data_IF_233771615621
#
_entry.id   IF_233771615621
#
_cell.length_a   1.000
_cell.length_b   1.000
_cell.length_c   1.000
_cell.angle_alpha   90.00
_cell.angle_beta   90.00
_cell.angle_gamma   90.00
#
_symmetry.space_group_name_H-M   'P 1'
#
loop_
_entity.id
_entity.type
_entity.pdbx_description
1 polymer ?
#
# COMPACT_ATOMS: atom_id res chain seq x y z
N UNK A 1 -5.52 29.11 13.90
CA UNK A 1 -5.79 29.60 12.61
C UNK A 1 -6.35 28.98 12.36
N UNK A 2 -7.85 30.33 11.42
CA UNK A 2 -8.74 29.63 10.86
C UNK A 2 -8.79 28.59 9.96
N UNK A 3 -9.52 27.55 9.86
CA UNK A 3 -9.41 26.50 8.79
C UNK A 3 -10.22 27.20 7.54
N UNK A 4 -10.32 28.63 7.44
CA UNK A 4 -10.64 29.12 6.21
C UNK A 4 -9.94 30.26 5.58
N UNK A 5 -8.31 29.85 6.56
CA UNK A 5 -7.27 30.94 5.68
C UNK A 5 -5.98 29.67 4.96
N UNK A 6 -6.45 28.63 5.99
CA UNK A 6 -4.70 27.85 5.49
C UNK A 6 -5.05 26.33 4.12
N UNK A 7 -4.59 26.91 3.18
CA UNK A 7 -4.45 25.99 1.84
C UNK A 7 -3.32 24.62 2.44
N UNK A 8 -2.12 24.84 3.50
CA UNK A 8 -1.14 23.84 3.16
C UNK A 8 -1.16 24.02 4.82
N UNK A 9 -1.54 22.82 5.52
CA UNK A 9 -1.18 22.85 7.09
C UNK A 9 0.00 22.12 7.32
N UNK A 10 0.96 22.58 7.89
CA UNK A 10 2.09 22.00 7.92
C UNK A 10 2.48 21.47 9.12
N UNK A 11 2.84 20.26 9.70
CA UNK A 11 2.92 20.00 11.30
C UNK A 11 4.39 20.41 11.33
N UNK A 12 4.79 21.14 12.08
CA UNK A 12 5.95 21.25 12.54
C UNK A 12 6.77 19.88 13.17
N UNK A 13 8.57 20.11 12.66
CA UNK A 13 8.97 18.46 12.67
C UNK A 13 9.18 18.14 14.33
N UNK A 14 9.15 19.33 15.23
CA UNK A 14 8.98 18.73 16.85
C UNK A 14 7.67 18.16 17.00
N UNK A 15 6.61 18.35 16.07
CA UNK A 15 5.51 17.41 16.74
C UNK A 15 5.34 16.30 15.57
N UNK A 16 6.34 15.46 14.61
CA UNK A 16 6.27 14.24 14.47
C UNK A 16 6.34 12.87 15.84
N UNK A 17 5.37 12.46 15.04
CA UNK A 17 4.93 11.47 16.11
C UNK A 17 6.12 10.53 16.14
N UNK A 18 6.66 10.04 17.24
CA UNK A 18 7.53 9.47 18.18
C UNK A 18 7.29 7.96 18.11
N UNK A 19 5.68 7.04 17.95
CA UNK A 19 5.62 6.50 17.71
C UNK A 19 5.09 5.88 16.86
N UNK A 20 4.92 4.32 16.31
CA UNK A 20 3.78 4.13 15.25
C UNK A 20 2.85 3.07 16.32
N UNK A 21 1.61 3.41 15.50
CA UNK A 21 0.09 3.10 16.48
C UNK A 21 0.03 1.71 15.93
N UNK A 22 0.11 1.11 16.63
CA UNK A 22 -0.73 -0.61 16.07
C UNK A 22 -2.05 -0.99 16.79
N UNK A 23 -2.92 -0.87 15.56
CA UNK A 23 -4.13 -1.12 15.63
C UNK A 23 -4.79 -2.60 16.00
N UNK A 24 -3.54 -3.58 16.81
CA UNK A 24 -4.07 -4.61 17.28
C UNK A 24 -4.24 -4.84 18.50
N UNK A 25 -3.87 -3.97 19.30
CA UNK A 25 -4.13 -3.55 20.43
C UNK A 25 -5.95 -2.53 21.04
N UNK A 26 -6.64 -2.33 19.66
CA UNK A 26 -7.45 -1.89 19.55
C UNK A 26 -8.47 -2.55 19.10
N UNK A 27 -8.22 -4.01 18.18
CA UNK A 27 -9.12 -4.69 17.58
C UNK A 27 -9.91 -5.30 18.60
N UNK A 28 -11.38 -5.40 18.22
CA UNK A 28 -12.32 -6.30 19.12
C UNK A 28 -12.28 -7.63 18.59
N UNK A 29 -11.90 -8.17 17.52
CA UNK A 29 -11.62 -9.66 16.80
C UNK A 29 -9.88 -9.94 16.62
N UNK A 30 -9.15 -10.35 17.65
CA UNK A 30 -8.13 -10.86 17.10
C UNK A 30 -7.85 -11.59 15.80
N UNK A 31 -6.12 -11.27 15.06
CA UNK A 31 -6.49 -11.96 13.88
C UNK A 31 -5.81 -13.18 14.42
N UNK A 32 -6.68 -13.66 13.21
CA UNK A 32 -6.33 -15.60 13.22
C UNK A 32 -4.40 -15.67 12.77
N UNK A 33 -3.99 -16.85 13.50
CA UNK A 33 -2.52 -16.77 13.50
C UNK A 33 -2.45 -17.11 12.01
N UNK A 34 -1.11 -16.56 11.29
CA UNK A 34 -0.33 -17.17 10.20
C UNK A 34 -0.38 -18.59 10.25
N UNK A 35 -0.48 -19.35 9.55
CA UNK A 35 -0.11 -20.55 9.16
C UNK A 35 1.07 -21.20 8.22
N UNK A 36 1.77 -22.17 8.90
CA UNK A 36 3.46 -22.64 7.86
C UNK A 36 2.74 -23.18 6.46
N UNK A 37 3.09 -22.78 5.42
CA UNK A 37 2.72 -23.45 4.50
C UNK A 37 2.85 -24.67 4.03
N UNK A 38 3.53 -25.55 4.78
CA UNK A 38 3.82 -26.95 4.54
C UNK A 38 2.85 -27.55 5.87
N UNK A 39 3.10 -27.03 7.09
CA UNK A 39 2.59 -27.98 8.51
C UNK A 39 0.86 -27.86 8.49
N UNK A 40 0.52 -26.39 7.87
CA UNK A 40 -0.65 -25.84 8.30
C UNK A 40 -1.10 -25.54 9.62
N UNK A 41 0.31 -25.55 10.73
CA UNK A 41 0.38 -25.52 12.46
C UNK A 41 0.40 -23.81 11.93
N UNK A 42 -0.05 -23.22 13.33
CA UNK A 42 0.35 -21.75 13.49
C UNK A 42 1.74 -21.22 13.52
N UNK A 43 2.43 -20.36 12.67
CA UNK A 43 3.68 -19.68 12.46
C UNK A 43 4.44 -19.48 13.93
N UNK A 44 5.51 -20.22 14.35
CA UNK A 44 6.14 -19.99 15.37
C UNK A 44 7.34 -18.69 14.76
N UNK A 45 8.72 -17.78 15.44
CA UNK A 45 9.44 -17.17 14.97
C UNK A 45 10.60 -17.36 14.36
N UNK A 46 10.42 -18.75 14.63
CA UNK A 46 11.93 -19.97 13.40
C UNK A 46 11.49 -20.15 12.24
N UNK A 47 9.80 -20.06 12.26
CA UNK A 47 9.33 -19.98 10.41
C UNK A 47 9.36 -19.32 9.63
N UNK A 48 9.61 -18.10 10.33
CA UNK A 48 9.75 -16.70 10.04
C UNK A 48 11.32 -15.73 10.05
N UNK A 49 12.26 -16.46 10.73
CA UNK A 49 13.41 -15.95 10.90
C UNK A 49 14.29 -15.99 9.93
N UNK A 50 14.15 -17.28 8.96
CA UNK A 50 14.75 -17.41 6.95
C UNK A 50 14.28 -16.65 6.42
N UNK A 51 13.04 -15.54 6.30
CA UNK A 51 12.63 -14.46 5.72
C UNK A 51 12.83 -12.75 6.22
N UNK A 52 12.41 -12.69 7.44
CA UNK A 52 12.68 -11.55 8.19
C UNK A 52 13.38 -11.52 9.19
N UNK A 53 13.96 -10.10 9.39
CA UNK A 53 14.78 -9.86 10.82
C UNK A 53 13.92 -10.13 12.30
N UNK A 54 14.72 -10.44 13.27
CA UNK A 54 14.39 -10.82 14.20
C UNK A 54 13.12 -9.73 15.06
N UNK A 55 13.40 -8.67 14.48
CA UNK A 55 12.60 -7.35 15.51
C UNK A 55 11.46 -7.23 14.10
N UNK A 56 11.14 -7.52 12.65
CA UNK A 56 10.05 -7.33 12.13
C UNK A 56 9.67 -8.45 12.59
N UNK A 57 9.82 -9.16 12.76
CA UNK A 57 9.16 -10.94 13.75
C UNK A 57 8.33 -10.31 14.44
N UNK A 58 8.97 -9.65 15.47
CA UNK A 58 8.21 -8.93 17.27
C UNK A 58 7.50 -8.35 16.42
N UNK A 59 7.60 -7.45 15.76
CA UNK A 59 6.73 -6.17 15.82
C UNK A 59 5.11 -7.16 14.84
N UNK A 60 5.38 -8.24 14.01
CA UNK A 60 4.28 -8.63 13.27
C UNK A 60 2.99 -9.38 14.13
N UNK A 61 3.79 -9.62 15.35
CA UNK A 61 3.02 -10.39 16.39
C UNK A 61 2.70 -9.84 18.04
N UNK A 62 3.31 -8.61 17.89
CA UNK A 62 2.97 -7.94 19.04
C UNK A 62 1.45 -6.80 19.18
N UNK A 63 1.24 -7.23 20.21
CA UNK A 63 0.03 -6.67 20.86
C UNK A 63 -0.01 -5.27 21.38
N UNK A 64 1.54 -4.54 21.38
CA UNK A 64 1.65 -3.24 22.31
C UNK A 64 0.74 -2.20 21.08
N UNK A 65 0.57 -1.45 22.04
CA UNK A 65 -0.77 -0.01 20.96
C UNK A 65 0.24 0.57 20.53
N UNK A 66 1.88 1.20 21.02
CA UNK A 66 2.76 1.95 20.53
C UNK A 66 4.30 1.21 20.33
N UNK A 67 4.62 1.57 19.60
CA UNK A 67 6.08 0.82 19.31
C UNK A 67 6.52 1.91 19.03
N UNK A 68 7.85 2.06 20.10
CA UNK A 68 8.77 3.33 19.69
C UNK A 68 9.16 3.37 18.16
N UNK A 69 9.71 4.67 17.64
CA UNK A 69 10.35 5.00 16.43
C UNK A 69 11.67 4.77 16.96
N UNK A 70 12.90 4.06 16.21
CA UNK A 70 14.14 4.53 16.73
C UNK A 70 14.57 5.54 16.18
N UNK A 71 15.34 6.01 16.84
CA UNK A 71 15.71 7.49 16.85
C UNK A 71 16.58 7.59 15.61
N UNK A 72 17.72 6.66 14.87
CA UNK A 72 18.09 6.91 13.65
C UNK A 72 17.03 7.04 12.63
N UNK A 73 15.33 5.81 12.54
CA UNK A 73 14.53 5.96 11.55
C UNK A 73 14.09 7.55 12.03
N UNK A 74 13.54 7.68 13.13
CA UNK A 74 13.26 9.16 13.52
C UNK A 74 13.74 10.28 12.23
N UNK A 75 15.27 10.08 12.73
CA UNK A 75 15.99 11.40 11.84
C UNK A 75 16.13 11.33 10.36
N UNK A 76 15.67 10.11 9.92
CA UNK A 76 15.90 9.65 8.38
C UNK A 76 14.11 10.28 8.32
N UNK A 77 13.22 9.73 9.10
CA UNK A 77 11.80 9.97 8.60
C UNK A 77 11.97 11.83 8.33
N UNK A 78 12.14 12.75 9.21
CA UNK A 78 12.33 14.23 9.03
C UNK A 78 12.71 14.98 7.69
N UNK A 79 13.64 14.10 7.08
CA UNK A 79 14.27 14.77 5.66
C UNK A 79 12.88 15.30 4.55
N UNK A 80 11.86 14.63 4.86
CA UNK A 80 10.61 14.80 4.17
C UNK A 80 9.27 14.68 4.76
N UNK A 81 9.06 13.82 5.98
CA UNK A 81 7.89 14.14 7.05
C UNK A 81 8.04 15.31 8.01
N UNK A 82 7.34 15.48 8.70
CA UNK A 82 6.01 15.50 8.51
C UNK A 82 5.19 15.92 7.12
N UNK A 83 4.46 14.93 6.21
CA UNK A 83 3.97 15.28 5.09
C UNK A 83 2.72 16.42 5.16
N UNK A 84 2.84 17.26 3.85
CA UNK A 84 2.05 18.17 3.70
C UNK A 84 0.73 17.75 4.62
N UNK A 85 -0.66 18.11 4.95
CA UNK A 85 -2.16 18.06 4.77
C UNK A 85 -2.47 19.61 3.35
N UNK A 86 -3.19 18.99 2.77
CA UNK A 86 -3.83 20.25 1.97
C UNK A 86 -4.97 20.55 1.94
N UNK A 87 -5.54 21.53 2.03
CA UNK A 87 -7.48 22.29 1.97
C UNK A 87 -7.35 22.42 -0.07
N UNK A 88 -8.55 20.91 -0.38
CA UNK A 88 -8.64 21.52 -2.09
C UNK A 88 -9.48 22.32 -2.23
N UNK A 89 -9.18 23.82 -2.44
CA UNK A 89 -9.94 24.68 -2.77
C UNK A 89 -9.88 24.46 -4.00
N UNK A 90 -9.90 24.65 -4.57
CA UNK A 90 -9.66 24.12 -6.35
C UNK A 90 -10.97 23.57 -6.81
N UNK A 91 -10.57 21.88 -6.07
CA UNK A 91 -11.62 20.64 -6.42
C UNK A 91 -12.75 21.57 -5.36
N UNK A 92 -12.85 21.88 -3.93
CA UNK A 92 -14.25 22.27 -3.93
C UNK A 92 -15.07 23.60 -4.96
N UNK A 93 -14.32 24.14 -5.14
CA UNK A 93 -15.13 25.01 -6.16
C UNK A 93 -15.28 24.33 -7.18
N UNK A 94 -14.88 23.44 -8.00
CA UNK A 94 -14.81 22.91 -9.12
C UNK A 94 -16.11 22.36 -9.49
N UNK A 95 -16.65 21.22 -7.80
CA UNK A 95 -17.88 20.84 -7.69
C UNK A 95 -19.24 21.70 -7.01
N UNK A 96 -18.62 22.88 -6.95
CA UNK A 96 -19.50 23.74 -6.02
C UNK A 96 -20.44 22.83 -5.09
N UNK A 97 -18.94 22.52 -4.07
CA UNK A 97 -19.98 21.59 -2.94
C UNK A 97 -19.72 22.61 -1.38
N UNK A 98 -20.45 21.82 -0.86
CA UNK A 98 -19.83 22.99 0.76
C UNK A 98 -19.39 21.96 1.62
N UNK A 99 -18.51 20.81 1.17
CA UNK A 99 -17.82 19.98 1.69
C UNK A 99 -16.83 20.53 1.93
N UNK A 100 -15.93 19.92 2.36
CA UNK A 100 -14.25 20.38 2.76
C UNK A 100 -13.39 19.50 2.63
N UNK A 101 -12.68 19.38 1.75
CA UNK A 101 -11.72 18.42 0.98
C UNK A 101 -10.49 18.64 1.10
N UNK A 102 -9.58 17.58 1.87
CA UNK A 102 -8.83 17.53 2.79
C UNK A 102 -7.78 16.40 1.75
N UNK A 103 -6.63 16.87 1.40
CA UNK A 103 -5.80 15.28 1.37
C UNK A 103 -3.99 15.34 1.81
N UNK A 104 -4.03 14.63 2.21
CA UNK A 104 -2.41 14.03 2.66
C UNK A 104 -1.50 13.94 1.66
N UNK A 105 -0.84 14.56 1.11
CA UNK A 105 0.56 14.76 -0.37
C UNK A 105 1.31 13.67 0.71
N UNK A 106 1.43 12.39 0.68
CA UNK A 106 2.85 10.82 0.83
C UNK A 106 3.87 11.33 -0.41
N UNK A 107 3.39 12.05 -1.89
CA UNK A 107 4.44 12.05 -2.80
C UNK A 107 5.36 13.21 -2.79
N UNK A 108 5.45 13.82 -1.34
CA UNK A 108 6.70 14.47 -1.07
C UNK A 108 7.81 13.96 -0.64
N UNK A 109 7.82 12.48 -0.38
CA UNK A 109 8.48 11.57 -0.26
C UNK A 109 9.46 11.06 -1.69
N UNK A 110 11.08 11.39 -0.97
CA UNK A 110 12.26 11.08 -2.38
C UNK A 110 11.59 9.99 -3.48
N UNK A 111 10.84 9.43 -2.88
CA UNK A 111 10.52 8.08 -3.99
C UNK A 111 9.00 8.39 -4.57
N UNK A 112 8.33 9.50 -4.27
CA UNK A 112 7.22 9.89 -4.84
C UNK A 112 6.19 9.05 -4.31
N UNK A 113 6.08 8.76 -3.08
CA UNK A 113 5.24 7.69 -2.81
C UNK A 113 5.13 7.70 -1.18
N UNK A 114 3.90 7.49 -0.05
CA UNK A 114 4.04 6.73 1.43
C UNK A 114 5.06 5.27 1.57
N UNK A 115 5.50 5.18 0.41
CA UNK A 115 6.07 3.10 0.64
C UNK A 115 7.70 3.69 1.59
N UNK A 116 8.10 4.85 0.98
CA UNK A 116 9.28 5.06 1.83
C UNK A 116 9.37 4.58 3.64
N UNK A 117 8.16 4.86 4.37
CA UNK A 117 7.87 5.24 5.40
C UNK A 117 8.23 3.93 6.30
N UNK A 118 7.85 2.43 5.36
CA UNK A 118 8.37 1.05 6.05
C UNK A 118 9.32 0.84 5.35
N UNK A 119 10.10 1.32 4.13
CA UNK A 119 11.55 0.35 3.62
C UNK A 119 12.26 0.88 4.72
N UNK A 120 12.13 2.61 5.35
CA UNK A 120 13.71 2.72 5.85
C UNK A 120 13.72 1.80 7.57
N UNK A 121 12.10 1.53 8.05
CA UNK A 121 12.68 0.61 9.40
C UNK A 121 12.86 -0.50 9.08
N UNK A 122 12.67 -1.36 7.52
CA UNK A 122 12.60 -2.54 7.51
C UNK A 122 14.10 -3.29 6.99
N UNK A 123 14.71 -1.77 6.36
CA UNK A 123 16.44 -1.69 5.85
C UNK A 123 17.04 -1.57 7.40
N UNK A 124 16.60 -0.94 8.32
CA UNK A 124 17.03 -0.40 9.46
C UNK A 124 17.26 -1.32 10.56
N UNK A 125 16.10 -2.67 10.77
CA UNK A 125 16.39 -3.52 11.95
C UNK A 125 17.55 -4.61 11.06
N UNK A 126 17.10 -4.54 9.86
CA UNK A 126 18.06 -5.40 9.19
C UNK A 126 19.58 -5.46 9.24
N UNK A 127 20.15 -4.24 9.09
CA UNK A 127 20.97 -3.67 9.54
C UNK A 127 21.39 -4.16 10.62
N UNK A 128 20.43 -3.46 11.85
CA UNK A 128 21.23 -3.97 13.25
C UNK A 128 21.38 -5.48 13.62
N UNK A 129 20.47 -6.45 12.71
CA UNK A 129 21.11 -7.85 12.84
C UNK A 129 21.95 -8.29 11.88
N UNK A 130 22.72 -7.04 11.48
CA UNK A 130 23.81 -7.67 10.40
C UNK A 130 24.01 -8.06 9.29
N UNK A 131 22.76 -7.83 8.64
CA UNK A 131 22.18 -8.48 7.27
C UNK A 131 22.91 -7.37 6.16
N UNK A 132 23.55 -8.18 5.02
CA UNK A 132 23.88 -7.37 4.29
C UNK A 132 23.36 -7.55 3.07
N UNK A 133 22.07 -7.79 2.48
CA UNK A 133 21.59 -8.01 1.48
C UNK A 133 19.97 -8.06 1.46
N UNK A 134 19.14 -7.48 1.03
CA UNK A 134 17.61 -7.17 1.04
C UNK A 134 17.38 -7.41 -0.49
N UNK A 135 16.36 -9.07 -0.41
CA UNK A 135 15.85 -9.27 -1.72
C UNK A 135 14.32 -8.64 -1.47
N UNK A 136 13.69 -8.35 -2.42
CA UNK A 136 12.20 -7.87 -2.94
C UNK A 136 11.74 -8.34 -4.20
N UNK A 137 10.69 -8.12 -4.48
CA UNK A 137 9.31 -8.16 -5.77
C UNK A 137 9.36 -6.74 -6.17
N UNK A 138 9.34 -6.12 -7.30
CA UNK A 138 8.17 -5.17 -7.25
C UNK A 138 7.46 -5.07 -8.49
N UNK A 139 6.04 -5.05 -8.73
CA UNK A 139 4.95 -5.03 -9.67
C UNK A 139 5.59 -3.82 -10.94
N UNK A 140 4.81 -2.45 -10.47
CA UNK A 140 5.30 -1.20 -11.24
C UNK A 140 6.34 -0.55 -11.19
N UNK A 141 6.74 -0.70 -9.52
CA UNK A 141 8.35 -0.18 -9.59
C UNK A 141 8.50 0.40 -8.14
N UNK A 142 7.00 1.00 -7.32
CA UNK A 142 7.40 2.04 -6.03
C UNK A 142 7.74 1.61 -4.82
N UNK A 143 7.85 -0.02 -4.93
CA UNK A 143 8.16 -0.56 -3.60
C UNK A 143 9.83 -1.07 -3.79
N UNK A 144 10.22 -1.34 -4.98
CA UNK A 144 11.23 -1.56 -5.53
C UNK A 144 12.46 0.00 -5.31
N UNK A 145 11.50 1.00 -5.74
CA UNK A 145 12.55 2.27 -5.76
C UNK A 145 12.62 2.71 -4.04
N UNK A 146 11.62 2.41 -3.41
CA UNK A 146 11.55 2.97 -1.60
C UNK A 146 12.69 1.79 -0.93
N UNK A 147 12.64 1.02 -1.72
CA UNK A 147 13.79 0.03 -0.83
C UNK A 147 14.64 0.12 -1.63
N UNK A 148 15.68 0.39 -2.27
CA UNK A 148 16.38 0.61 -3.22
C UNK A 148 16.79 2.21 -2.25
N UNK A 149 16.50 3.19 -2.62
CA UNK A 149 16.89 4.11 -1.41
C UNK A 149 17.12 3.73 0.53
N UNK A 150 15.97 3.35 0.94
CA UNK A 150 16.83 3.12 1.93
C UNK A 150 17.95 1.78 2.46
N UNK A 151 17.92 0.77 1.28
CA UNK A 151 18.79 0.33 1.59
C UNK A 151 20.14 0.29 1.26
N UNK A 152 20.53 1.98 0.44
CA UNK A 152 21.61 2.98 0.27
C UNK A 152 22.09 3.23 0.81
N UNK A 153 20.91 4.14 1.99
CA UNK A 153 21.41 4.50 2.90
C UNK A 153 21.56 4.36 3.97
N UNK A 154 21.45 3.15 4.45
CA UNK A 154 22.19 1.81 5.29
C UNK A 154 23.45 1.10 4.76
N UNK A 155 23.80 1.18 3.68
CA UNK A 155 24.68 0.45 3.16
C UNK A 155 24.75 -1.24 3.03
N UNK A 156 23.28 -1.14 2.71
CA UNK A 156 23.23 -2.65 2.53
C UNK A 156 23.01 -3.06 0.89
N UNK A 157 23.01 -4.03 0.01
CA UNK A 157 22.48 -4.44 -1.05
C UNK A 157 21.41 -4.68 -1.57
N UNK A 158 20.98 -3.95 -2.30
CA UNK A 158 19.19 -4.36 -3.15
C UNK A 158 19.27 -5.46 -3.97
N UNK A 159 18.49 -6.03 -4.07
CA UNK A 159 17.97 -7.40 -5.28
C UNK A 159 16.75 -7.01 -5.70
N UNK A 160 16.13 -6.60 -6.15
CA UNK A 160 14.88 -5.83 -6.84
C UNK A 160 14.44 -7.20 -8.08
N UNK A 161 13.56 -8.02 -8.06
CA UNK A 161 13.04 -8.83 -8.60
C UNK A 161 11.47 -8.06 -9.66
N UNK A 162 11.77 -7.36 -10.81
CA UNK A 162 10.58 -6.64 -11.17
C UNK A 162 9.96 -7.22 -12.30
N UNK A 163 8.37 -7.54 -12.24
CA UNK A 163 7.87 -7.83 -13.02
C UNK A 163 8.34 -8.13 -14.28
N UNK A 164 8.30 -8.53 -15.47
CA UNK A 164 8.63 -8.49 -16.47
C UNK A 164 8.49 -7.30 -17.21
N UNK A 165 6.86 -7.21 -17.61
CA UNK A 165 6.29 -6.81 -18.37
C UNK A 165 6.09 -5.08 -17.35
N UNK A 166 6.36 -4.93 -16.66
CA UNK A 166 6.71 -3.63 -16.13
C UNK A 166 7.71 -3.46 -16.34
N UNK A 167 8.95 -3.79 -16.40
CA UNK A 167 10.16 -3.86 -16.33
C UNK A 167 10.12 -3.10 -17.93
N UNK A 168 9.67 -3.62 -18.51
CA UNK A 168 9.74 -3.05 -20.13
C UNK A 168 9.08 -2.18 -20.03
N UNK A 169 7.77 -1.57 -19.36
CA UNK A 169 7.16 -0.70 -20.04
C UNK A 169 7.36 0.46 -19.25
N UNK A 170 7.56 0.32 -17.76
CA UNK A 170 8.10 1.44 -17.04
C UNK A 170 9.62 1.33 -16.47
N UNK A 171 10.69 1.89 -17.60
CA UNK A 171 11.65 1.50 -17.56
C UNK A 171 12.31 2.57 -16.49
N UNK A 172 11.61 3.71 -16.58
CA UNK A 172 11.85 5.20 -15.50
C UNK A 172 11.95 4.73 -13.95
N UNK A 173 11.51 3.58 -13.49
CA UNK A 173 11.55 3.08 -11.82
C UNK A 173 12.73 2.18 -11.74
N UNK A 174 12.79 1.32 -13.10
CA UNK A 174 13.97 0.67 -12.97
C UNK A 174 15.08 1.79 -13.19
N UNK A 175 15.70 2.85 -13.75
CA UNK A 175 16.52 2.94 -13.59
C UNK A 175 16.70 3.87 -12.56
N UNK A 176 15.48 4.33 -11.89
CA UNK A 176 15.83 5.28 -10.25
C UNK A 176 16.14 3.93 -9.37
N UNK A 177 15.68 2.45 -9.44
CA UNK A 177 16.48 1.82 -8.83
C UNK A 177 18.05 1.36 -8.63
N UNK A 178 18.40 1.67 -10.58
CA UNK A 178 19.94 1.40 -10.46
C UNK A 178 20.72 2.91 -9.99
N UNK A 179 19.96 3.96 -9.65
CA UNK A 179 20.75 5.08 -9.61
C UNK A 179 21.17 5.08 -7.91
N UNK A 180 20.11 4.09 -7.39
CA UNK A 180 20.48 4.08 -5.62
C UNK A 180 21.38 2.68 -5.45
N UNK A 181 21.81 2.52 -6.94
CA UNK A 181 23.05 1.41 -6.56
C UNK A 181 22.15 -0.05 -6.24
N UNK A 182 20.79 -0.26 -6.48
CA UNK A 182 20.40 -1.77 -6.13
C UNK A 182 20.41 -2.35 -7.67
N UNK A 183 20.29 -3.72 -7.95
CA UNK A 183 20.26 -4.70 -9.08
C UNK A 183 19.04 -4.67 -8.93
N UNK A 184 18.31 -4.41 -10.49
CA UNK A 184 16.63 -4.71 -10.84
C UNK A 184 17.05 -5.75 -11.89
N UNK A 185 15.96 -7.03 -11.61
CA UNK A 185 16.26 -7.53 -12.79
C UNK A 185 14.68 -8.44 -12.87
N UNK A 186 14.21 -8.55 -14.74
CA UNK A 186 12.59 -9.01 -14.85
C UNK A 186 12.70 -10.63 -14.45
N UNK A 187 11.43 -10.43 -13.92
CA UNK A 187 10.70 -11.62 -13.09
C UNK A 187 9.73 -11.83 -14.07
N UNK A 188 9.89 -13.50 -14.68
CA UNK A 188 10.72 -14.10 -14.11
C UNK A 188 12.21 -14.57 -14.60
N UNK A 189 13.16 -14.63 -13.47
CA UNK A 189 14.51 -14.63 -14.22
C UNK A 189 15.32 -16.22 -13.81
N UNK A 190 16.55 -15.83 -14.59
CA UNK A 190 16.88 -17.76 -14.73
C UNK A 190 17.96 -17.56 -13.37
N UNK A 191 17.87 -16.97 -12.34
CA UNK A 191 18.85 -16.49 -11.40
C UNK A 191 18.25 -17.80 -10.64
N UNK A 192 16.76 -17.86 -10.37
CA UNK A 192 16.07 -18.99 -9.36
C UNK A 192 15.44 -20.00 -9.50
N UNK A 193 15.14 -21.09 -9.09
CA UNK A 193 14.72 -22.27 -10.05
C UNK A 193 12.83 -21.76 -9.86
N UNK A 194 12.33 -21.12 -9.13
CA UNK A 194 10.86 -20.73 -9.36
C UNK A 194 11.17 -19.50 -10.79
N UNK A 195 12.28 -18.99 -11.06
CA UNK A 195 11.80 -18.16 -12.40
C UNK A 195 12.77 -19.31 -13.49
N UNK A 196 13.49 -20.26 -13.19
CA UNK A 196 14.10 -21.17 -14.50
C UNK A 196 12.63 -21.97 -15.03
N UNK A 197 12.14 -22.72 -14.01
CA UNK A 197 10.47 -23.36 -14.29
C UNK A 197 9.44 -22.20 -14.63
N UNK A 198 9.15 -21.02 -14.13
CA UNK A 198 8.46 -19.89 -15.19
C UNK A 198 8.38 -20.46 -16.60
N UNK A 199 9.75 -19.53 -17.18
CA UNK A 199 10.35 -19.54 -18.33
C UNK A 199 10.70 -21.01 -19.21
N UNK A 200 10.90 -22.03 -18.47
CA UNK A 200 10.18 -23.35 -19.28
C UNK A 200 9.07 -23.86 -19.68
N UNK A 201 8.16 -23.07 -18.62
CA UNK A 201 6.82 -23.47 -18.75
C UNK A 201 6.55 -22.61 -20.23
N UNK A 202 6.38 -21.29 -19.87
CA UNK A 202 6.66 -20.17 -20.72
C UNK A 202 7.64 -19.21 -20.87
N UNK A 203 8.25 -19.39 -22.09
CA UNK A 203 9.85 -18.14 -22.30
C UNK A 203 8.73 -17.42 -22.31
N UNK A 204 7.83 -16.80 -22.93
CA UNK A 204 7.26 -15.15 -23.63
C UNK A 204 6.39 -14.87 -22.18
N UNK A 205 6.91 -15.27 -20.77
CA UNK A 205 5.57 -14.68 -19.76
C UNK A 205 5.87 -13.46 -19.61
N UNK A 206 4.45 -12.72 -19.41
CA UNK A 206 4.61 -11.02 -18.67
C UNK A 206 4.92 -11.06 -17.48
N UNK A 207 5.13 -12.30 -16.47
CA UNK A 207 5.48 -12.24 -15.35
C UNK A 207 4.77 -11.44 -14.66
N UNK A 208 4.26 -11.89 -13.12
CA UNK A 208 2.85 -11.79 -12.01
C UNK A 208 3.87 -11.29 -10.92
N UNK A 209 3.06 -10.28 -9.59
CA UNK A 209 3.84 -9.63 -8.84
C UNK A 209 3.70 -11.18 -7.94
N UNK A 210 3.31 -12.19 -7.90
CA UNK A 210 3.12 -14.07 -6.95
C UNK A 210 4.46 -14.22 -7.60
N UNK A 211 5.08 -14.46 -8.89
CA UNK A 211 6.29 -14.93 -9.35
C UNK A 211 7.46 -14.09 -8.82
N UNK A 212 7.32 -13.02 -8.84
CA UNK A 212 8.41 -12.10 -7.82
C UNK A 212 8.40 -12.05 -6.87
N UNK A 213 7.39 -12.24 -5.83
CA UNK A 213 7.35 -12.32 -4.38
C UNK A 213 8.18 -13.87 -4.54
N UNK A 214 7.93 -15.01 -4.99
CA UNK A 214 8.27 -16.40 -4.92
C UNK A 214 9.72 -16.47 -5.58
N UNK A 215 10.65 -15.61 -6.19
CA UNK A 215 11.81 -15.41 -6.30
C UNK A 215 12.66 -14.73 -5.34
N UNK A 216 12.41 -13.50 -4.69
CA UNK A 216 12.74 -13.35 -4.02
C UNK A 216 12.93 -13.60 -2.90
N UNK A 217 12.03 -14.40 -2.47
CA UNK A 217 11.78 -15.43 -1.19
C UNK A 217 13.13 -16.14 -1.49
N UNK A 218 12.80 -16.79 -2.47
CA UNK A 218 13.84 -18.16 -2.59
C UNK A 218 15.10 -17.35 -2.86
N UNK A 219 15.72 -16.50 -3.58
CA UNK A 219 17.24 -15.69 -3.03
C UNK A 219 17.05 -15.00 -1.54
N UNK A 220 16.24 -14.81 -1.34
CA UNK A 220 16.31 -14.59 0.56
C UNK A 220 16.64 -15.69 1.13
N UNK A 221 15.79 -16.82 0.98
CA UNK A 221 16.06 -18.37 2.26
C UNK A 221 17.11 -19.24 1.98
N UNK A 222 17.93 -19.06 0.15
CA UNK A 222 19.16 -19.72 0.11
C UNK A 222 20.01 -19.19 0.68
N UNK A 223 20.38 -18.16 1.59
CA UNK A 223 21.35 -17.66 1.70
C UNK A 223 21.59 -17.17 3.53
N UNK A 224 22.60 -16.97 3.98
CA UNK A 224 22.70 -16.37 5.66
C UNK A 224 22.30 -14.76 5.46
N UNK A 225 23.36 -14.31 4.78
CA UNK A 225 23.26 -12.73 4.46
C UNK A 225 22.28 -11.78 3.84
N UNK A 226 21.31 -12.49 3.53
CA UNK A 226 19.92 -12.07 2.78
C UNK A 226 18.49 -12.10 3.50
N UNK A 227 18.12 -10.93 3.52
CA UNK A 227 16.58 -11.08 4.03
C UNK A 227 15.73 -10.43 2.70
N UNK A 228 14.48 -10.38 3.01
CA UNK A 228 13.22 -10.62 1.92
C UNK A 228 12.81 -9.37 3.02
N UNK A 229 12.06 -8.60 2.25
CA UNK A 229 11.75 -7.10 2.65
C UNK A 229 10.34 -7.01 1.35
N UNK A 230 8.67 -7.01 2.38
CA UNK A 230 7.99 -7.33 1.50
C UNK A 230 6.98 -5.17 1.67
N UNK A 231 6.50 -4.68 0.50
CA UNK A 231 6.14 -3.36 0.91
C UNK A 231 4.40 -3.17 1.32
N UNK A 232 3.52 -4.07 1.46
CA UNK A 232 2.90 -4.20 2.34
C UNK A 232 1.76 -5.33 2.95
N UNK A 233 0.96 -5.09 3.17
CA UNK A 233 0.09 -6.56 3.50
C UNK A 233 0.19 -6.59 5.16
N UNK A 234 1.59 -6.97 5.92
CA UNK A 234 2.03 -7.49 6.51
C UNK A 234 1.79 -5.99 7.88
N UNK A 235 1.67 -7.19 9.55
CA UNK A 235 1.10 -6.19 10.35
C UNK A 235 2.21 -5.05 10.52
N UNK A 236 3.17 -5.26 10.56
CA UNK A 236 4.64 -4.29 11.01
C UNK A 236 4.48 -3.32 9.65
N UNK A 237 3.89 -3.61 8.60
CA UNK A 237 4.05 -2.28 7.48
C UNK A 237 3.07 -1.42 7.72
N UNK A 238 1.83 -2.08 7.71
CA UNK A 238 0.43 -1.23 7.95
C UNK A 238 1.13 -0.09 9.76
N UNK A 239 1.50 -0.91 10.48
CA UNK A 239 2.26 -0.04 12.20
C UNK A 239 3.06 0.92 11.46
N UNK A 240 3.78 0.61 10.55
CA UNK A 240 4.85 1.81 10.34
C UNK A 240 4.57 2.78 9.07
N UNK A 241 3.30 2.37 8.61
CA UNK A 241 2.51 3.63 7.99
C UNK A 241 1.83 3.86 8.61
N UNK A 242 1.40 4.08 9.74
CA UNK A 242 0.60 5.06 10.86
C UNK A 242 0.42 6.10 11.38
N UNK A 243 2.22 6.61 10.96
CA UNK A 243 2.57 7.85 10.96
C UNK A 243 1.79 8.93 10.16
N UNK A 244 1.28 8.36 8.91
CA UNK A 244 0.55 8.98 8.08
C UNK A 244 -0.92 9.32 8.67
N UNK A 245 -1.38 8.75 9.38
CA UNK A 245 -2.90 9.54 9.83
C UNK A 245 -2.68 9.92 11.49
N UNK A 246 -1.66 9.77 11.93
CA UNK A 246 -1.03 9.90 13.03
C UNK A 246 -1.27 11.63 12.67
N UNK A 247 0.23 11.82 12.07
CA UNK A 247 0.38 13.26 11.67
C UNK A 247 -1.30 13.86 10.67
N UNK A 248 -2.49 13.19 10.05
CA UNK A 248 -3.11 14.09 9.61
C UNK A 248 -4.42 14.61 11.11
N UNK A 249 -4.21 13.49 11.98
CA UNK A 249 -4.75 14.30 13.45
C UNK A 249 -4.00 15.01 14.27
N UNK A 250 -3.38 15.22 14.16
CA UNK A 250 -2.07 16.69 14.56
C UNK A 250 -2.70 17.89 13.61
N UNK A 251 -2.69 17.77 12.19
CA UNK A 251 -2.83 18.80 11.55
C UNK A 251 -3.82 18.93 11.29
N UNK A 252 -5.25 18.04 11.69
CA UNK A 252 -6.91 18.40 11.83
C UNK A 252 -7.18 18.99 12.98
N UNK A 253 -6.27 18.83 14.07
CA UNK A 253 -6.66 20.06 14.82
C UNK A 253 -6.13 21.08 14.96
N UNK A 254 -4.61 21.34 14.46
CA UNK A 254 -4.64 22.58 13.90
C UNK A 254 -5.43 23.59 13.32
N UNK A 255 -6.23 23.27 12.47
CA UNK A 255 -7.50 23.88 12.00
C UNK A 255 -8.79 23.67 13.21
N UNK A 256 -8.90 23.21 13.68
CA UNK A 256 -10.36 22.73 14.47
C UNK A 256 -11.24 22.17 13.49
N UNK A 257 -10.71 21.46 12.76
CA UNK A 257 -11.64 20.41 11.74
C UNK A 257 -11.96 18.54 12.63
N UNK A 258 -12.42 18.12 12.15
CA UNK A 258 -12.44 16.73 12.30
C UNK A 258 -12.74 15.77 11.18
N UNK A 259 -12.67 14.63 10.58
CA UNK A 259 -13.12 14.12 9.07
C UNK A 259 -14.26 13.61 9.64
N UNK A 260 -15.44 13.79 9.09
CA UNK A 260 -16.67 12.55 8.81
C UNK A 260 -16.00 11.45 8.34
N UNK A 261 -15.30 11.33 6.62
CA UNK A 261 -14.79 10.54 6.12
C UNK A 261 -13.06 10.50 5.79
N UNK A 262 -12.54 9.39 6.55
CA UNK A 262 -11.15 8.91 5.33
C UNK A 262 -11.21 8.14 4.82
N UNK A 263 -10.45 8.18 3.73
CA UNK A 263 -10.40 7.88 2.31
C UNK A 263 -9.10 7.24 1.89
N UNK A 264 -8.64 6.03 1.60
CA UNK A 264 -7.43 5.44 1.59
C UNK A 264 -7.66 4.63 0.03
N UNK A 265 -6.92 4.44 -0.75
CA UNK A 265 -6.75 3.00 -1.81
C UNK A 265 -6.24 2.14 -1.56
N UNK A 266 -6.48 0.99 -1.87
CA UNK A 266 -6.04 -0.45 -1.50
C UNK A 266 -5.72 -0.87 -2.57
N UNK A 267 -4.30 -1.29 -2.46
CA UNK A 267 -3.70 -2.38 -3.22
C UNK A 267 -3.03 -3.45 -2.43
N UNK A 268 -2.65 -3.81 -1.17
CA UNK A 268 -2.50 -4.71 -0.27
C UNK A 268 -2.28 -3.98 0.79
N UNK A 269 -3.54 -2.92 1.01
CA UNK A 269 -4.04 -2.14 2.38
C UNK A 269 -3.13 -1.07 3.08
N UNK A 270 -1.66 -1.40 3.00
CA UNK A 270 -0.80 -0.50 3.59
C UNK A 270 -0.85 0.91 3.79
N UNK A 271 -1.19 2.04 3.20
CA UNK A 271 -1.48 3.13 2.31
C UNK A 271 -3.26 3.39 3.10
N UNK A 272 -3.72 2.69 2.85
CA UNK A 272 -5.51 2.73 3.69
C UNK A 272 -5.00 2.52 5.24
N UNK A 273 -4.48 1.67 5.73
CA UNK A 273 -4.17 1.20 7.02
C UNK A 273 -3.27 2.52 7.79
N UNK A 274 -2.38 3.10 7.04
CA UNK A 274 -1.68 3.88 7.26
C UNK A 274 -2.24 5.67 7.88
N UNK A 275 -3.18 5.60 7.15
CA UNK A 275 -3.94 6.80 7.10
C UNK A 275 -5.53 6.51 7.93
N UNK A 276 -5.92 5.31 7.70
CA UNK A 276 -7.16 5.40 8.43
C UNK A 276 -6.85 4.41 9.76
N UNK A 277 -5.93 3.56 10.12
CA UNK A 277 -6.13 3.22 11.57
C UNK A 277 -5.68 4.21 12.85
N UNK A 278 -4.96 5.04 12.77
CA UNK A 278 -5.05 6.05 14.22
C UNK A 278 -6.50 6.68 14.58
N UNK A 279 -7.37 6.35 13.42
CA UNK A 279 -8.75 6.54 13.72
C UNK A 279 -9.57 5.57 14.03
N UNK A 280 -9.26 4.36 14.09
CA UNK A 280 -9.81 3.43 14.80
C UNK A 280 -10.27 3.52 16.16
N UNK A 281 -9.40 4.24 17.36
CA UNK A 281 -9.82 4.08 18.79
C UNK A 281 -11.03 5.22 18.75
N UNK A 282 -10.85 6.30 18.15
CA UNK A 282 -12.12 7.78 18.09
C UNK A 282 -13.05 7.03 17.38
N UNK A 283 -13.17 5.91 16.39
CA UNK A 283 -14.65 4.92 15.93
C UNK A 283 -15.36 4.32 17.17
N UNK A 284 -14.23 3.66 17.82
CA UNK A 284 -14.70 2.99 19.13
C UNK A 284 -15.20 3.45 20.26
N UNK A 285 -14.15 4.69 20.48
CA UNK A 285 -15.10 5.49 21.58
C UNK A 285 -16.55 6.48 20.96
N UNK A 286 -17.11 5.68 19.97
CA UNK A 286 -18.51 6.62 19.53
C UNK A 286 -18.06 7.70 18.69
N UNK A 287 -17.05 8.40 18.28
CA UNK A 287 -16.94 9.20 16.78
C UNK A 287 -17.21 8.57 15.89
N UNK A 288 -18.23 9.32 15.01
CA UNK A 288 -18.96 8.96 13.78
C UNK A 288 -18.13 9.27 12.42
N UNK A 289 -16.72 8.54 12.33
CA UNK A 289 -16.03 8.50 11.31
C UNK A 289 -15.86 7.23 10.14
N UNK A 290 -16.04 7.72 9.19
CA UNK A 290 -16.06 6.39 8.08
C UNK A 290 -14.51 6.32 7.87
N UNK A 291 -14.33 5.28 7.80
CA UNK A 291 -12.78 4.81 7.10
C UNK A 291 -13.29 3.96 5.58
N UNK A 292 -12.86 4.28 4.86
CA UNK A 292 -13.24 3.70 2.92
C UNK A 292 -11.87 3.48 2.51
N UNK A 293 -12.05 2.15 2.82
CA UNK A 293 -11.10 1.50 1.30
C UNK A 293 -11.41 1.65 0.24
N UNK A 294 -10.40 1.80 -0.97
CA UNK A 294 -10.88 2.01 -2.57
C UNK A 294 -10.32 1.40 -3.15
N UNK A 295 -10.60 0.38 -4.00
CA UNK A 295 -9.86 -0.65 -4.86
C UNK A 295 -10.51 -0.73 -6.44
N UNK A 296 -9.39 -0.90 -7.37
CA UNK A 296 -10.60 -1.03 -8.69
C UNK A 296 -11.20 -2.07 -9.23
N UNK A 297 -12.52 -2.00 -9.82
CA UNK A 297 -13.44 -2.92 -9.87
C UNK A 297 -12.58 -4.20 -11.01
N UNK A 298 -11.29 -4.09 -11.32
CA UNK A 298 -10.49 -4.75 -11.80
C UNK A 298 -9.65 -5.92 -10.99
N UNK A 299 -9.53 -5.75 -10.20
CA UNK A 299 -9.46 -6.54 -8.38
C UNK A 299 -9.74 -6.03 -7.61
N UNK A 300 -10.76 -6.54 -7.63
CA UNK A 300 -11.89 -6.06 -6.26
C UNK A 300 -11.76 -7.29 -5.05
N UNK A 301 -10.58 -7.34 -4.26
CA UNK A 301 -9.91 -8.37 -3.12
C UNK A 301 -10.88 -8.22 -1.84
N UNK A 302 -11.48 -6.74 -1.60
CA UNK A 302 -12.53 -6.93 -0.15
C UNK A 302 -13.81 -6.28 -0.62
N UNK A 303 -14.13 -6.06 -1.93
CA UNK A 303 -15.64 -5.84 -2.49
C UNK A 303 -15.93 -7.11 -2.75
N UNK A 304 -15.33 -8.37 -3.21
CA UNK A 304 -15.61 -9.33 -4.27
C UNK A 304 -15.06 -10.61 -3.71
N UNK A 305 -13.50 -10.52 -3.47
CA UNK A 305 -12.82 -11.63 -2.84
C UNK A 305 -13.82 -11.96 -1.60
N UNK A 306 -12.83 -13.34 -0.96
CA UNK A 306 -13.59 -14.06 0.31
C UNK A 306 -12.67 -14.17 1.33
N UNK A 307 -13.15 -14.36 2.21
CA UNK A 307 -12.26 -14.21 3.73
C UNK A 307 -11.49 -15.64 3.87
N UNK A 308 -10.11 -15.91 3.65
CA UNK A 308 -10.00 -17.33 4.24
C UNK A 308 -8.48 -16.98 4.03
N UNK A 309 -7.87 -18.33 4.21
CA UNK A 309 -6.11 -18.58 4.40
C UNK A 309 -5.93 -18.72 3.09
N UNK A 310 -4.57 -17.23 3.00
CA UNK A 310 -4.40 -18.00 1.51
C UNK A 310 -2.88 -17.26 1.43
N UNK A 311 -2.10 -17.88 0.17
CA UNK A 311 -0.54 -17.75 -0.12
C UNK A 311 -0.78 -15.77 -0.11
N UNK A 312 0.77 -15.26 -0.30
CA UNK A 312 1.00 -14.41 -0.15
C UNK A 312 1.86 -14.36 -1.92
N UNK A 313 2.50 -15.50 -2.03
CA UNK A 313 3.07 -15.51 -3.53
C UNK A 313 2.57 -17.45 -4.38
N UNK A 314 2.93 -17.08 -5.55
CA UNK A 314 2.29 -17.91 -6.22
C UNK A 314 2.83 -19.75 -5.85
N UNK A 315 4.50 -19.65 -5.49
CA UNK A 315 4.93 -21.09 -5.63
C UNK A 315 5.43 -21.53 -3.89
N UNK A 316 4.09 -20.35 -3.00
CA UNK A 316 4.14 -20.99 -1.96
C UNK A 316 5.19 -21.20 -1.12
N UNK A 317 5.87 -20.06 -0.66
CA UNK A 317 7.04 -19.68 -0.01
C UNK A 317 6.63 -19.23 0.80
N UNK A 318 5.80 -17.99 0.51
CA UNK A 318 4.95 -17.68 2.09
C UNK A 318 3.91 -18.02 2.89
N UNK A 319 4.30 -17.50 3.92
CA UNK A 319 2.67 -18.39 5.27
C UNK A 319 1.46 -18.00 4.84
N UNK A 320 0.53 -18.78 5.49
CA UNK A 320 -0.88 -18.70 4.49
C UNK A 320 -1.28 -17.66 5.60
N UNK A 321 -1.88 -16.55 5.39
CA UNK A 321 -2.52 -15.59 6.35
C UNK A 321 -3.97 -15.60 5.87
N UNK A 322 -4.74 -15.27 6.99
CA UNK A 322 -6.20 -14.74 6.65
C UNK A 322 -6.72 -13.61 6.31
N UNK A 323 -6.83 -13.59 5.47
CA UNK A 323 -7.39 -11.91 4.74
C UNK A 323 -8.20 -11.98 3.31
N UNK A 324 -8.83 -11.02 3.36
CA UNK A 324 -9.75 -11.32 1.77
C UNK A 324 -9.11 -11.34 0.05
N UNK A 325 -9.30 -11.97 -0.09
CA UNK A 325 -8.54 -12.73 -1.31
C UNK A 325 -9.29 -12.76 -3.04
N UNK A 326 -8.74 -12.78 -3.69
CA UNK A 326 -9.07 -13.02 -4.97
C UNK A 326 -8.39 -14.25 -5.35
N UNK A 327 -7.62 -15.34 -4.71
CA UNK A 327 -6.81 -16.18 -4.89
C UNK A 327 -5.55 -16.16 -5.62
N UNK A 328 -4.75 -16.44 -4.65
CA UNK A 328 -2.84 -16.35 -5.38
C UNK A 328 -2.68 -16.21 -6.48
N UNK A 329 -3.43 -17.43 -7.37
CA UNK A 329 -3.28 -17.45 -8.75
C UNK A 329 -4.06 -16.22 -9.82
N UNK A 330 -4.94 -15.83 -9.24
CA UNK A 330 -5.31 -14.42 -9.93
C UNK A 330 -4.28 -13.47 -10.79
N UNK A 331 -4.89 -13.28 -12.12
CA UNK A 331 -3.81 -12.70 -12.71
C UNK A 331 -4.68 -11.25 -13.21
N UNK A 332 -4.32 -10.06 -12.57
CA UNK A 332 -4.49 -9.35 -13.42
C UNK A 332 -4.77 -9.27 -14.63
N UNK A 333 -5.82 -8.42 -15.41
CA UNK A 333 -6.22 -8.07 -16.67
C UNK A 333 -4.71 -6.90 -17.00
N UNK A 334 -4.15 -7.70 -18.45
CA UNK A 334 -3.19 -6.72 -18.76
C UNK A 334 -3.44 -5.45 -19.89
N UNK A 335 -5.07 -4.81 -19.41
CA UNK A 335 -4.83 -3.39 -19.84
C UNK A 335 -5.46 -2.67 -18.48
N UNK A 336 -5.46 -3.37 -17.74
CA UNK A 336 -5.26 -2.60 -16.15
C UNK A 336 -4.32 -1.42 -15.80
N UNK A 337 -4.21 -0.30 -16.17
CA UNK A 337 -3.69 0.79 -16.23
C UNK A 337 -3.90 1.62 -14.29
N UNK A 338 -5.01 1.22 -13.69
CA UNK A 338 -5.12 1.83 -12.28
C UNK A 338 -3.86 1.78 -10.91
N UNK A 339 -3.61 0.61 -11.40
CA UNK A 339 -2.24 0.04 -10.27
C UNK A 339 -3.00 -0.71 -8.95
N UNK A 340 -3.09 -1.18 -7.97
CA UNK A 340 -3.92 -2.04 -7.00
C UNK A 340 -3.66 -3.17 -7.52
N UNK A 341 -2.54 -4.29 -7.86
CA UNK A 341 -2.95 -5.56 -8.39
C UNK A 341 -2.62 -6.82 -8.07
N UNK A 342 -2.09 -6.26 -6.22
CA UNK A 342 -2.26 -7.38 -5.45
C UNK A 342 -3.52 -8.56 -5.29
N UNK A 343 -3.51 -9.75 -5.04
CA UNK A 343 -4.70 -10.45 -5.24
C UNK A 343 -5.32 -10.52 -3.60
N UNK A 344 -4.86 -10.19 -2.65
CA UNK A 344 -4.88 -9.89 -1.52
C UNK A 344 -5.11 -9.12 -0.45
N UNK A 345 -5.65 -9.00 0.52
CA UNK A 345 -5.35 -7.75 1.63
C UNK A 345 -4.91 -7.70 2.67
N UNK A 346 -4.59 -6.63 3.71
CA UNK A 346 -3.37 -6.81 5.23
C UNK A 346 -4.57 -7.78 5.70
N UNK A 347 -3.88 -8.68 6.41
CA UNK A 347 -4.73 -9.24 7.59
C UNK A 347 -5.44 -8.43 8.45
N UNK A 348 -4.47 -7.36 9.06
CA UNK A 348 -5.10 -6.00 9.52
C UNK A 348 -6.80 -5.35 8.93
N UNK A 349 -6.57 -4.93 7.30
CA UNK A 349 -7.51 -4.57 6.93
C UNK A 349 -8.68 -5.55 6.94
N UNK A 350 -8.31 -6.68 6.32
CA UNK A 350 -9.24 -7.62 5.86
C UNK A 350 -10.16 -7.80 7.53
N UNK A 351 -9.59 -8.08 8.44
CA UNK A 351 -10.43 -8.40 9.52
C UNK A 351 -11.36 -7.06 10.18
N UNK A 352 -10.79 -5.89 9.63
CA UNK A 352 -11.46 -4.38 10.61
C UNK A 352 -12.58 -4.58 9.46
N UNK A 353 -12.66 -4.84 8.42
CA UNK A 353 -13.43 -4.86 7.69
C UNK A 353 -14.37 -6.18 7.70
N UNK A 354 -14.43 -7.55 7.78
CA UNK A 354 -14.81 -8.39 8.45
C UNK A 354 -15.57 -7.79 9.54
N UNK A 355 -15.24 -7.32 10.47
CA UNK A 355 -15.84 -6.70 11.31
C UNK A 355 -16.67 -5.75 11.53
N UNK A 356 -17.08 -5.31 10.62
CA UNK A 356 -17.64 -4.07 10.02
C UNK A 356 -17.15 -2.80 10.24
N UNK A 357 -15.97 -2.54 10.84
CA UNK A 357 -15.37 -1.40 11.22
C UNK A 357 -14.77 -0.45 10.20
N UNK A 358 -14.70 -0.41 8.60
CA UNK A 358 -14.03 0.06 7.80
C UNK A 358 -15.27 -0.48 6.63
N UNK A 359 -15.23 0.55 5.86
CA UNK A 359 -15.83 0.51 4.59
C UNK A 359 -14.98 0.04 3.37
N UNK A 360 -15.31 -0.44 2.31
CA UNK A 360 -14.79 -0.87 1.16
C UNK A 360 -15.53 -0.24 0.05
N UNK A 361 -14.99 -0.05 -1.08
CA UNK A 361 -15.82 0.13 -2.36
C UNK A 361 -15.19 -0.14 -3.58
N UNK A 362 -15.40 -0.51 -4.97
CA UNK A 362 -14.53 -0.69 -6.23
C UNK A 362 -14.80 0.36 -6.95
N UNK A 363 -14.19 0.68 -7.88
CA UNK A 363 -13.66 2.03 -8.57
C UNK A 363 -13.89 1.39 -10.21
N UNK A 364 -14.27 1.99 -11.31
CA UNK A 364 -13.71 1.90 -12.54
C UNK A 364 -12.92 2.59 -12.90
N UNK A 365 -11.87 2.46 -13.73
CA UNK A 365 -10.32 2.89 -14.03
C UNK A 365 -10.80 4.21 -14.89
N UNK A 366 -11.92 4.39 -15.84
CA UNK A 366 -12.00 5.92 -16.48
C UNK A 366 -12.53 6.85 -15.84
N UNK A 367 -13.46 6.68 -14.60
CA UNK A 367 -13.55 7.27 -13.57
C UNK A 367 -13.26 7.95 -13.10
N UNK A 368 -11.99 6.68 -12.39
CA UNK A 368 -10.61 7.33 -11.73
C UNK A 368 -9.53 8.27 -12.00
N UNK A 369 -9.46 8.08 -13.72
CA UNK A 369 -8.58 8.69 -14.27
C UNK A 369 -8.92 10.26 -14.62
N UNK A 370 -10.62 10.36 -14.75
CA UNK A 370 -11.84 11.39 -14.91
C UNK A 370 -11.08 12.33 -13.95
N UNK A 371 -11.56 11.80 -12.74
CA UNK A 371 -11.19 12.37 -11.24
C UNK A 371 -9.87 12.49 -11.34
N UNK A 372 -8.27 11.84 -11.55
CA UNK A 372 -7.48 12.43 -11.30
C UNK A 372 -6.72 13.48 -12.30
N UNK A 373 -7.65 14.01 -13.56
CA UNK A 373 -7.56 14.98 -14.60
C UNK A 373 -7.95 16.14 -14.23
N UNK A 374 -9.41 16.06 -13.58
CA UNK A 374 -10.11 16.77 -12.85
C UNK A 374 -9.47 17.42 -11.55
N UNK A 375 -8.62 16.88 -10.58
CA UNK A 375 -7.53 16.63 -9.62
C UNK A 375 -6.33 17.61 -9.85
N UNK A 376 -5.96 17.58 -11.14
CA UNK A 376 -4.63 17.92 -11.71
C UNK A 376 -4.51 19.16 -12.45
N UNK A 377 -6.05 19.67 -12.90
CA UNK A 377 -6.53 20.46 -13.26
C UNK A 377 -6.67 21.87 -12.60
N UNK A 378 -7.02 21.47 -10.88
CA UNK A 378 -7.27 22.17 -9.84
C UNK A 378 -6.62 22.44 -8.52
N UNK A 379 -6.07 21.17 -8.68
CA UNK A 379 -4.78 21.42 -7.70
C UNK A 379 -3.56 21.25 -8.41
N UNK A 380 -3.15 21.11 -9.48
CA UNK A 380 -1.84 21.51 -9.95
C UNK A 380 -1.07 20.32 -9.96
N UNK A 381 -1.49 19.08 -9.00
CA UNK A 381 -0.32 17.62 -8.90
C UNK A 381 -1.26 16.53 -9.90
N UNK A 382 -0.70 16.19 -10.61
CA UNK A 382 -0.58 14.81 -11.25
C UNK A 382 -0.87 13.68 -10.42
N UNK A 383 -1.56 13.07 -9.76
CA UNK A 383 -1.83 12.11 -8.52
C UNK A 383 -1.42 10.40 -9.46
N UNK A 384 -0.97 9.51 -8.23
CA UNK A 384 -0.65 8.38 -9.28
C UNK A 384 -1.82 7.39 -9.53
N UNK A 385 -1.97 6.91 -10.63
CA UNK A 385 -3.31 5.77 -10.58
C UNK A 385 -3.74 5.54 -9.74
N UNK A 386 -2.90 4.46 -8.63
CA UNK A 386 -3.34 4.23 -7.90
C UNK A 386 -4.24 5.67 -6.61
N UNK A 387 -3.45 6.77 -6.78
CA UNK A 387 -4.25 7.44 -5.68
C UNK A 387 -5.98 7.87 -6.56
N UNK A 388 -5.48 7.95 -7.45
CA UNK A 388 -6.89 8.73 -8.70
C UNK A 388 -8.17 7.89 -7.82
N UNK A 389 -8.28 6.77 -7.35
CA UNK A 389 -9.10 5.67 -6.80
C UNK A 389 -10.13 6.46 -5.60
N UNK A 390 -8.90 7.18 -4.77
CA UNK A 390 -9.35 8.25 -3.33
C UNK A 390 -10.00 9.23 -3.71
N UNK A 391 -9.28 9.83 -4.57
CA UNK A 391 -9.79 11.20 -5.58
C UNK A 391 -11.14 10.97 -5.68
N UNK A 392 -11.50 9.74 -6.48
CA UNK A 392 -12.94 9.85 -7.10
C UNK A 392 -13.46 9.47 -6.05
N UNK A 393 -13.12 8.27 -4.86
CA UNK A 393 -14.34 8.46 -4.05
C UNK A 393 -14.79 9.87 -2.94
N UNK A 394 -13.16 10.48 -2.77
CA UNK A 394 -13.63 11.72 -2.52
C UNK A 394 -14.86 12.79 -3.47
N UNK A 395 -14.53 13.03 -4.39
CA UNK A 395 -15.58 13.48 -5.41
C UNK A 395 -17.12 12.93 -5.43
N UNK A 396 -17.09 11.86 -5.34
CA UNK A 396 -18.36 10.82 -5.20
C UNK A 396 -19.19 11.42 -3.43
N UNK A 397 -18.13 11.30 -2.62
CA UNK A 397 -18.75 11.70 -1.06
C UNK A 397 -19.14 13.46 -0.82
N UNK A 398 -18.59 14.33 -1.85
CA UNK A 398 -18.65 15.65 -1.89
C UNK A 398 -19.93 16.02 -2.44
N UNK A 399 -19.59 15.27 -3.85
CA UNK A 399 -21.33 15.59 -4.51
C UNK A 399 -22.47 14.80 -3.88
N UNK A 400 -22.45 13.79 -3.27
CA UNK A 400 -23.50 13.18 -2.34
C UNK A 400 -23.84 14.14 -0.65
N UNK A 401 -22.61 15.16 -0.53
CA UNK A 401 -22.74 15.81 0.85
C UNK A 401 -23.60 17.22 0.22
N UNK A 402 -23.56 17.19 -0.91
CA UNK A 402 -24.03 18.57 -1.47
C UNK A 402 -25.26 18.23 -1.83
N UNK A 403 -26.11 16.92 -2.32
CA UNK A 403 -27.33 16.12 -2.65
C UNK A 403 -27.85 16.44 -1.34
N UNK A 404 -26.76 15.92 -0.38
CA UNK A 404 -27.83 16.16 1.15
C UNK A 404 -28.02 17.55 1.72
N UNK A 405 -27.04 18.41 1.41
CA UNK A 405 -27.43 19.55 1.99
C UNK A 405 -26.52 19.40 3.37
N UNK A 406 -25.10 18.58 3.30
CA UNK A 406 -24.54 18.61 4.53
C UNK A 406 -23.14 18.75 4.11
N UNK A 407 -22.50 19.69 4.72
CA UNK A 407 -21.25 20.29 4.50
C UNK A 407 -19.88 19.07 5.32
N UNK A 408 -19.76 18.07 4.71
CA UNK A 408 -18.70 17.14 5.59
C UNK A 408 -17.24 17.49 5.06
N UNK A 409 -16.34 17.03 6.14
CA UNK A 409 -14.88 16.72 6.35
C UNK A 409 -14.59 15.41 5.64
N UNK A 410 -13.67 15.66 4.15
CA UNK A 410 -13.11 14.51 3.55
C UNK A 410 -12.06 14.60 3.81
N UNK A 411 -11.56 14.02 4.12
CA UNK A 411 -9.32 13.72 3.94
C UNK A 411 -9.72 12.33 3.50
N UNK A 412 -8.41 12.45 2.41
CA UNK A 412 -8.05 11.26 1.59
C UNK A 412 -6.65 11.19 1.96
N UNK A 413 -5.88 10.10 1.38
CA UNK A 413 -4.45 10.06 1.19
C UNK A 413 -4.24 9.78 -0.16
N UNK A 414 -3.42 10.90 -0.69
CA UNK A 414 -2.74 11.25 -1.96
C UNK A 414 -1.35 10.32 -2.00
N UNK A 415 -1.40 9.13 -1.71
CA UNK A 415 -0.54 7.94 -1.40
C UNK A 415 0.65 8.41 -2.62
N UNK A 416 0.54 8.90 -3.30
CA UNK A 416 2.01 9.32 -4.31
C UNK A 416 1.53 10.02 -5.02
N UNK A 417 2.35 10.18 -6.28
CA UNK A 417 2.43 11.32 -7.57
C UNK A 417 2.75 10.69 -8.87
N UNK A 418 2.06 10.88 -9.73
CA UNK A 418 2.19 9.98 -11.25
C UNK A 418 3.14 10.26 -12.62
N UNK A 419 4.08 11.39 -11.85
CA UNK A 419 5.40 11.62 -12.47
C UNK A 419 5.98 10.34 -13.45
N UNK A 420 6.30 9.89 -12.69
CA UNK A 420 6.78 7.79 -13.08
C UNK A 420 5.59 7.05 -13.72
N UNK A 421 4.33 7.16 -14.07
CA UNK A 421 3.15 6.78 -14.40
C UNK A 421 2.00 7.25 -15.51
N UNK A 422 3.04 8.68 -16.09
CA UNK A 422 2.62 9.17 -17.60
C UNK A 422 1.95 8.13 -18.34
N UNK A 423 2.90 7.17 -18.93
CA UNK A 423 1.88 6.14 -19.71
C UNK A 423 0.78 5.87 -19.62
N UNK A 424 0.24 5.85 -18.09
CA UNK A 424 -0.94 5.39 -17.99
C UNK A 424 -2.16 6.63 -18.42
N UNK A 425 -1.34 7.83 -17.80
CA UNK A 425 -2.50 8.90 -18.40
C UNK A 425 -2.38 9.40 -20.02
N UNK A 426 -1.39 8.95 -20.55
CA UNK A 426 -1.29 8.78 -22.48
C UNK A 426 -2.68 7.88 -22.72
N UNK A 427 -2.77 6.99 -22.33
CA UNK A 427 -3.79 6.31 -22.46
C UNK A 427 -4.96 6.23 -22.09
N UNK A 428 -5.26 7.37 -21.31
CA UNK A 428 -6.64 7.71 -20.67
C UNK A 428 -6.58 8.90 -22.00
N UNK A 429 -5.91 9.67 -21.64
CA UNK A 429 -6.09 11.13 -22.64
C UNK A 429 -6.22 10.57 -24.07
N UNK A 430 -5.83 9.36 -24.74
CA UNK A 430 -5.73 8.91 -26.34
C UNK A 430 -6.73 7.88 -26.07
N UNK A 431 -7.84 8.17 -25.67
CA UNK A 431 -9.10 7.18 -25.52
C UNK A 431 -8.63 5.31 -25.58
N UNK A 432 -7.71 4.94 -24.98
CA UNK A 432 -7.16 3.68 -24.85
C UNK A 432 -7.60 2.90 -23.82
N UNK A 433 -8.04 3.65 -22.58
CA UNK A 433 -8.32 3.16 -21.56
C UNK A 433 -10.30 2.53 -21.45
N UNK A 434 -9.67 1.25 -21.22
CA UNK A 434 -11.15 0.28 -21.30
C UNK A 434 -11.66 0.09 -19.52
N UNK A 435 -12.99 0.29 -19.47
CA UNK A 435 -13.00 -0.01 -17.97
C UNK A 435 -13.23 -1.61 -18.30
N UNK A 436 -12.91 -2.50 -16.95
CA UNK A 436 -12.82 -3.65 -16.48
C UNK A 436 -13.27 -4.03 -15.39
N UNK A 437 -14.30 -5.29 -15.14
CA UNK A 437 -14.62 -5.98 -14.14
C UNK A 437 -14.34 -7.02 -14.19
N UNK A 438 -13.77 -7.76 -12.78
CA UNK A 438 -13.15 -9.04 -12.80
C UNK A 438 -14.32 -9.98 -13.09
N UNK A 439 -14.22 -10.68 -14.08
CA UNK A 439 -15.32 -11.79 -14.50
C UNK A 439 -15.61 -12.50 -13.46
N UNK A 440 -17.12 -12.79 -12.89
CA UNK A 440 -17.57 -13.60 -11.76
C UNK A 440 -16.86 -14.93 -12.24
N UNK A 441 -17.30 -15.62 -13.54
CA UNK A 441 -16.25 -16.76 -13.51
C UNK A 441 -14.89 -17.57 -13.63
N UNK A 442 -14.01 -16.07 -13.69
CA UNK A 442 -12.73 -16.39 -13.42
C UNK A 442 -12.62 -16.09 -12.36
N UNK A 443 -12.75 -15.16 -11.08
CA UNK A 443 -13.00 -15.34 -10.20
C UNK A 443 -13.47 -16.42 -9.43
N UNK A 444 -14.42 -17.54 -9.45
CA UNK A 444 -14.51 -18.34 -9.23
C UNK A 444 -13.69 -19.79 -9.63
N UNK A 445 -13.20 -19.77 -10.90
CA UNK A 445 -12.13 -20.53 -10.93
C UNK A 445 -10.99 -20.15 -10.60
N UNK A 446 -10.33 -18.90 -9.82
CA UNK A 446 -9.37 -18.73 -9.12
C UNK A 446 -9.16 -18.87 -7.95
N UNK A 447 -10.83 -18.98 -7.20
CA UNK A 447 -10.77 -19.63 -5.84
C UNK A 447 -11.15 -20.77 -5.41
N UNK A 448 -11.29 -21.47 -6.10
CA UNK A 448 -10.92 -23.51 -6.42
C UNK A 448 -9.46 -23.36 -6.16
N UNK A 449 -8.14 -22.98 -6.17
CA UNK A 449 -7.22 -23.02 -5.60
C UNK A 449 -6.45 -22.74 -4.53
N UNK A 450 -7.40 -21.58 -3.77
CA UNK A 450 -7.11 -21.91 -2.59
C UNK A 450 -6.98 -22.81 -1.94
N UNK A 451 -5.81 -22.68 -0.61
CA UNK A 451 -5.42 -23.68 0.03
C UNK A 451 -6.31 -24.48 1.23
N UNK A 452 -7.03 -25.44 1.18
CA UNK A 452 -7.66 -26.62 1.94
C UNK A 452 -6.68 -26.55 3.62
N UNK A 453 -7.49 -25.51 4.36
CA UNK A 453 -6.56 -25.80 5.60
C UNK A 453 -7.91 -25.37 6.53
#
# INVERSE_FOLDING_TARGET
>A
MSRDELTKIILPEDKLPKFWYNVQADMPTPLAPGLNPVTKQPLGPADLAPIFANELIAQEVSTERYIEIPKEVHEEYKKWRPSPLFRAHGLEKALDTPCRIYYKYEGVSPVGSHKLNSAIPQVFFNKIQGIKRISTETGAGQWGTALSLACKMYDIEAMVYMVRVSYNQKPYRRIFMEMYGATCVPSPSPLTESGRKALAENPDTPGTLGLAISEAVEDAIGREDTKYSLGSVLNHVCMHQSIIGQEVKLQMEMVDDYPDVVIGCCGGGSNFAGIAFPFIPDKLKGKKVRLLGVEPAACPSLTRGVFAYDLGDVAGFTPLLKMYTLGHNFVPPGIHAGGLRYHGESPLVSQLYHDGLIEARALMQNDCFSAAQLFAQTEGIIPAPESSHAIRAAIDEAIQGKEEGVARSIVFNLSGHGHLDLAAYDNYLSGKTEDIEFPEEALKESLKTLPQV
#
